data_IF_713620140349
#
_entry.id   IF_713620140349
#
_cell.length_a   1.000
_cell.length_b   1.000
_cell.length_c   1.000
_cell.angle_alpha   90.00
_cell.angle_beta   90.00
_cell.angle_gamma   90.00
#
_symmetry.space_group_name_H-M   'P 1'
#
loop_
_entity.id
_entity.type
_entity.pdbx_description
1 polymer ?
#
# COMPACT_ATOMS: atom_id res chain seq x y z
N UNK A 1 4.46 -4.96 12.44
CA UNK A 1 4.35 -3.77 11.29
C UNK A 1 5.55 -3.86 10.61
N UNK A 2 5.67 -4.52 9.11
CA UNK A 2 6.72 -4.63 8.62
C UNK A 2 7.17 -3.68 7.83
N UNK A 3 8.19 -3.61 6.91
CA UNK A 3 8.77 -1.78 6.13
C UNK A 3 8.82 -2.80 4.80
N UNK A 4 7.91 -2.20 4.00
CA UNK A 4 7.92 -2.26 2.53
C UNK A 4 8.79 -1.56 1.54
N UNK A 5 9.35 -2.34 0.75
CA UNK A 5 10.14 -1.50 -0.14
C UNK A 5 9.46 -0.88 -1.43
N UNK A 6 9.36 0.29 -1.46
CA UNK A 6 8.75 0.98 -2.82
C UNK A 6 10.22 1.52 -3.83
N UNK A 7 8.83 1.24 -4.95
CA UNK A 7 10.11 1.24 -6.37
C UNK A 7 8.57 1.98 -7.09
N UNK A 8 9.17 3.68 -7.50
CA UNK A 8 8.92 4.24 -8.71
C UNK A 8 10.01 4.89 -9.73
N UNK A 9 9.98 4.40 -10.52
CA UNK A 9 10.82 4.51 -11.84
C UNK A 9 12.39 3.96 -11.01
N UNK A 10 13.52 5.14 -11.17
CA UNK A 10 14.75 5.06 -10.82
C UNK A 10 14.58 5.28 -8.97
N UNK A 11 13.90 6.06 -8.24
CA UNK A 11 13.65 5.54 -6.42
C UNK A 11 13.03 4.77 -6.07
N UNK A 12 14.05 4.44 -5.39
CA UNK A 12 13.33 3.49 -4.40
C UNK A 12 13.43 3.58 -2.76
N UNK A 13 12.52 3.40 -1.96
CA UNK A 13 12.77 3.67 -0.79
C UNK A 13 11.85 3.02 0.36
N UNK A 14 12.19 2.68 1.53
CA UNK A 14 11.84 2.03 2.23
C UNK A 14 10.26 2.83 3.17
N UNK A 15 9.06 1.76 3.06
CA UNK A 15 7.93 2.89 3.31
C UNK A 15 7.47 1.89 4.32
N UNK A 16 6.68 2.46 5.45
CA UNK A 16 5.64 1.81 6.48
C UNK A 16 4.83 3.00 6.88
N UNK A 17 3.28 2.39 7.58
CA UNK A 17 2.30 2.85 7.63
C UNK A 17 2.08 2.64 9.41
N UNK A 18 2.89 3.58 10.27
CA UNK A 18 2.59 3.72 11.73
C UNK A 18 1.82 4.12 12.47
N UNK A 19 0.67 4.00 13.16
CA UNK A 19 -0.32 4.34 14.40
C UNK A 19 -0.54 6.06 13.91
N UNK A 20 1.03 6.74 14.02
CA UNK A 20 0.49 8.06 14.21
C UNK A 20 0.87 8.62 13.28
N UNK A 21 1.35 8.01 11.89
CA UNK A 21 1.28 8.63 10.41
C UNK A 21 -0.45 8.71 9.63
N UNK A 22 -0.98 7.96 10.42
CA UNK A 22 -2.71 8.55 9.93
C UNK A 22 -3.38 9.53 10.29
N UNK A 23 -3.03 10.13 11.47
CA UNK A 23 -3.50 11.39 11.66
C UNK A 23 -2.49 12.84 10.48
N UNK A 24 -2.01 12.75 10.78
CA UNK A 24 -1.21 13.49 9.17
C UNK A 24 -1.38 13.18 8.00
N UNK A 25 -1.80 11.97 7.65
CA UNK A 25 -2.17 11.81 6.19
C UNK A 25 -3.50 11.73 5.89
N UNK A 26 -4.29 11.99 6.42
CA UNK A 26 -5.85 11.90 6.88
C UNK A 26 -6.07 13.58 6.52
N UNK A 27 -5.81 14.36 7.25
CA UNK A 27 -5.63 16.11 7.15
C UNK A 27 -5.18 16.14 5.78
N UNK A 28 -3.70 15.51 5.48
CA UNK A 28 -3.81 16.23 4.01
C UNK A 28 -4.55 15.57 2.84
N UNK A 29 -5.42 14.33 3.05
CA UNK A 29 -6.43 13.70 2.50
C UNK A 29 -7.59 14.15 2.04
N UNK A 30 -7.73 14.80 3.15
CA UNK A 30 -8.84 15.42 3.64
C UNK A 30 -10.25 14.78 3.43
N UNK A 31 -9.85 13.41 3.76
CA UNK A 31 -11.05 11.99 3.66
C UNK A 31 -10.34 10.97 4.77
N UNK A 32 -10.74 9.59 5.22
CA UNK A 32 -10.07 9.01 5.79
C UNK A 32 -9.68 7.96 4.60
N UNK A 33 -8.00 7.24 5.08
CA UNK A 33 -6.81 6.20 4.42
C UNK A 33 -7.94 5.69 3.63
N UNK A 34 -8.81 4.99 4.45
CA UNK A 34 -10.43 3.68 3.97
C UNK A 34 -10.98 4.32 2.79
N UNK A 35 -11.09 5.44 2.95
CA UNK A 35 -12.13 5.83 1.77
C UNK A 35 -11.39 6.63 0.63
N UNK A 36 -10.04 6.62 0.74
CA UNK A 36 -9.26 7.01 -0.09
C UNK A 36 -8.85 5.85 -1.02
N UNK A 37 -8.59 4.42 -0.26
CA UNK A 37 -8.21 3.31 -1.05
C UNK A 37 -9.27 2.34 -1.45
N UNK A 38 -10.18 2.52 -0.72
CA UNK A 38 -11.78 1.50 -0.95
C UNK A 38 -12.68 2.50 -1.69
N UNK A 39 -12.41 3.49 -2.23
CA UNK A 39 -13.09 4.52 -2.36
C UNK A 39 -15.03 3.68 -3.23
N UNK A 40 -15.70 4.47 -2.89
CA UNK A 40 -17.12 4.02 -3.28
C UNK A 40 -17.38 3.63 -4.59
N UNK A 41 -17.59 2.35 -4.96
CA UNK A 41 -17.87 1.57 -6.34
C UNK A 41 -18.92 2.81 -7.00
N UNK A 42 -18.32 3.80 -8.44
CA UNK A 42 -19.43 4.01 -9.20
C UNK A 42 -19.87 3.44 -10.01
N UNK A 43 -20.76 2.53 -9.52
CA UNK A 43 -21.62 1.00 -10.68
C UNK A 43 -21.08 0.73 -11.95
N UNK A 44 -20.86 -0.59 -11.25
CA UNK A 44 -20.49 -1.87 -11.52
C UNK A 44 -19.47 -2.36 -12.00
N UNK A 45 -18.60 -1.53 -13.44
CA UNK A 45 -17.54 -1.64 -13.93
C UNK A 45 -16.45 -0.69 -13.44
N UNK A 46 -16.19 0.01 -12.94
CA UNK A 46 -14.55 1.11 -13.04
C UNK A 46 -13.81 0.71 -11.23
N UNK A 47 -13.66 0.08 -10.97
CA UNK A 47 -12.17 0.63 -9.98
C UNK A 47 -11.99 1.75 -10.15
N UNK A 48 -12.68 2.72 -8.67
CA UNK A 48 -12.47 4.18 -8.34
C UNK A 48 -10.64 3.49 -8.23
N UNK A 49 -10.01 3.96 -9.07
CA UNK A 49 -8.50 4.00 -8.16
C UNK A 49 -8.34 5.81 -7.08
N UNK A 50 -7.38 5.70 -6.69
CA UNK A 50 -7.37 7.01 -5.76
C UNK A 50 -6.21 7.97 -6.82
N UNK A 51 -6.60 9.29 -6.70
CA UNK A 51 -5.84 9.84 -7.47
C UNK A 51 -4.29 9.91 -7.67
N UNK A 52 -3.46 10.44 -8.72
CA UNK A 52 -2.19 10.62 -8.89
C UNK A 52 -1.56 11.45 -6.91
N UNK A 53 -2.59 12.16 -7.02
CA UNK A 53 -1.84 13.24 -5.63
C UNK A 53 -2.14 12.33 -4.70
N UNK A 54 -3.30 11.59 -4.44
CA UNK A 54 -3.66 11.31 -3.14
C UNK A 54 -2.66 9.56 -2.96
N UNK A 55 -2.21 9.26 -4.23
CA UNK A 55 -1.02 8.37 -4.11
C UNK A 55 0.32 8.76 -3.47
N UNK A 56 0.65 9.82 -3.90
CA UNK A 56 1.88 10.33 -3.76
C UNK A 56 1.86 11.22 -2.06
N UNK A 57 0.52 11.49 -1.50
CA UNK A 57 0.90 12.20 -0.34
C UNK A 57 1.02 10.51 0.39
N UNK A 58 0.25 9.94 0.05
CA UNK A 58 0.01 8.65 0.79
C UNK A 58 1.62 8.09 0.97
N UNK A 59 2.47 7.84 -0.55
CA UNK A 59 3.82 7.86 -0.41
C UNK A 59 4.49 8.44 0.33
N UNK A 60 4.71 9.65 0.42
CA UNK A 60 5.19 11.05 0.79
C UNK A 60 5.16 11.17 2.76
N UNK A 61 3.83 10.57 3.02
CA UNK A 61 3.76 10.55 4.11
C UNK A 61 4.33 9.16 5.24
N UNK A 62 4.88 7.82 4.42
CA UNK A 62 4.72 6.66 4.96
C UNK A 62 5.99 6.29 4.70
N UNK A 63 6.81 7.51 3.52
CA UNK A 63 8.15 7.32 3.51
C UNK A 63 9.16 7.48 4.69
N UNK A 64 10.55 5.98 5.05
CA UNK A 64 11.03 6.15 6.11
C UNK A 64 12.31 6.55 5.76
N UNK A 65 12.66 6.21 4.68
CA UNK A 65 14.32 6.21 4.21
C UNK A 65 15.07 7.74 4.69
N UNK A 66 16.38 8.46 5.28
CA UNK A 66 16.44 9.16 5.38
C UNK A 66 16.97 9.98 4.05
N UNK A 67 16.72 11.14 3.90
CA UNK A 67 16.90 12.03 2.79
C UNK A 67 16.19 11.70 1.53
N UNK A 68 15.27 11.42 1.60
CA UNK A 68 13.94 11.12 0.53
C UNK A 68 13.07 11.88 1.10
N UNK A 69 12.61 12.86 0.35
CA UNK A 69 11.72 14.13 0.51
C UNK A 69 10.90 13.94 -0.26
N UNK A 70 9.43 14.25 -0.15
CA UNK A 70 8.14 14.71 -0.21
C UNK A 70 8.50 14.84 -2.30
N UNK A 71 9.24 15.39 -2.54
CA UNK A 71 9.45 16.56 -3.71
C UNK A 71 10.18 15.41 -4.89
N UNK A 72 11.28 14.33 -3.98
CA UNK A 72 11.92 13.98 -4.78
C UNK A 72 10.57 12.39 -5.39
N UNK A 73 9.74 12.00 -4.24
CA UNK A 73 8.80 10.95 -4.40
C UNK A 73 7.51 11.78 -5.79
N UNK A 74 7.35 12.84 -5.69
CA UNK A 74 6.58 13.38 -6.45
C UNK A 74 7.17 13.70 -7.90
N UNK A 75 8.36 13.67 -7.65
CA UNK A 75 9.40 13.90 -9.16
C UNK A 75 9.51 12.21 -9.51
N UNK A 76 9.41 11.90 -8.63
CA UNK A 76 9.68 10.27 -9.10
C UNK A 76 8.42 9.52 -9.94
N UNK A 77 7.49 9.87 -9.13
CA UNK A 77 5.72 9.54 -9.73
C UNK A 77 5.56 10.29 -11.11
N UNK A 78 6.16 11.44 -11.17
CA UNK A 78 5.76 12.37 -12.20
C UNK A 78 6.83 11.41 -13.91
N UNK A 79 7.73 11.35 -13.55
CA UNK A 79 9.32 10.65 -14.31
C UNK A 79 7.94 9.31 -14.65
N UNK A 80 7.98 8.87 -14.20
CA UNK A 80 7.45 7.07 -13.79
C UNK A 80 5.78 6.98 -14.85
N UNK A 81 5.30 7.57 -14.32
CA UNK A 81 3.93 8.13 -15.54
C UNK A 81 4.44 8.65 -16.76
N UNK A 82 5.23 9.33 -17.24
CA UNK A 82 5.92 10.26 -18.39
C UNK A 82 6.80 9.00 -19.27
N UNK A 83 6.95 8.18 -18.64
CA UNK A 83 7.65 7.36 -19.39
C UNK A 83 6.64 5.86 -18.97
N UNK A 84 5.44 6.01 -19.31
CA UNK A 84 4.82 5.00 -19.51
C UNK A 84 4.23 4.03 -18.47
N UNK A 85 4.71 4.60 -17.60
CA UNK A 85 4.17 4.03 -15.33
C UNK A 85 2.64 3.84 -15.70
N UNK A 86 1.69 2.65 -14.88
CA UNK A 86 0.68 2.91 -14.80
C UNK A 86 0.22 3.49 -12.74
N UNK A 87 -0.63 4.38 -13.45
CA UNK A 87 -1.34 4.05 -11.75
C UNK A 87 -1.79 2.85 -11.16
N UNK A 88 -2.13 1.90 -11.80
CA UNK A 88 -2.67 0.55 -11.47
C UNK A 88 -1.33 -0.03 -10.48
N UNK A 89 -0.22 0.39 -11.29
CA UNK A 89 1.01 -0.51 -10.48
C UNK A 89 1.39 -0.40 -9.02
N UNK A 90 1.52 1.42 -9.01
CA UNK A 90 1.28 2.22 -7.95
C UNK A 90 0.46 2.31 -6.64
N UNK A 91 -0.57 1.81 -6.70
CA UNK A 91 -1.82 1.25 -6.39
C UNK A 91 -1.31 0.48 -5.82
N UNK A 92 -0.78 -1.04 -6.70
CA UNK A 92 -0.82 -2.58 -6.20
C UNK A 92 0.90 -2.54 -4.77
N UNK A 93 1.57 -1.06 -5.83
CA UNK A 93 2.38 -1.12 -4.43
C UNK A 93 1.52 -0.18 -2.98
N UNK A 94 0.91 0.27 -3.14
CA UNK A 94 0.27 0.86 -1.96
C UNK A 94 -0.55 -0.27 -1.30
N UNK A 95 -0.73 -0.97 -1.92
CA UNK A 95 -2.23 -2.22 -0.72
C UNK A 95 -0.67 -3.02 -0.50
N UNK A 96 0.02 -3.47 -1.13
CA UNK A 96 1.34 -4.08 -0.62
C UNK A 96 1.70 -3.66 0.84
N UNK A 97 1.78 -2.32 1.28
CA UNK A 97 2.72 -1.44 2.03
C UNK A 97 1.13 -1.39 3.08
N UNK A 98 -0.16 -1.32 2.96
CA UNK A 98 -0.92 -1.20 3.76
C UNK A 98 -1.18 -2.31 4.59
N UNK A 99 -1.28 -4.17 3.49
CA UNK A 99 -1.04 -4.72 3.59
C UNK A 99 0.34 -5.19 5.39
N UNK A 100 1.28 -5.23 4.95
CA UNK A 100 2.18 -5.39 5.63
C UNK A 100 2.36 -4.29 6.79
N UNK A 101 1.52 -2.87 6.85
CA UNK A 101 1.54 -2.40 7.76
C UNK A 101 0.15 -2.96 8.74
N UNK A 102 -0.60 -4.04 8.17
CA UNK A 102 -1.85 -4.59 8.86
C UNK A 102 -2.83 -3.91 9.11
N UNK A 103 -3.21 -2.98 8.10
CA UNK A 103 -4.20 -2.11 7.72
C UNK A 103 -5.89 -2.82 7.55
N UNK A 104 -5.71 -4.08 6.62
CA UNK A 104 -6.77 -4.58 6.89
C UNK A 104 -6.98 -5.97 8.05
N UNK A 105 -6.22 -5.66 9.02
CA UNK A 105 -6.02 -6.48 9.99
C UNK A 105 -5.02 -7.81 9.83
N UNK A 106 -5.09 -8.87 10.87
CA UNK A 106 -4.92 -10.05 10.30
C UNK A 106 -5.27 -10.88 9.65
N UNK A 107 -4.40 -11.12 8.39
CA UNK A 107 -4.85 -12.56 7.19
C UNK A 107 -4.17 -13.78 8.40
N UNK A 108 -4.97 -14.57 9.19
CA UNK A 108 -4.25 -15.68 9.03
C UNK A 108 -3.30 -16.10 7.87
N UNK A 109 -2.39 -16.36 8.29
CA UNK A 109 -1.24 -17.31 7.41
C UNK A 109 -2.03 -18.75 7.45
N UNK A 110 -2.14 -19.28 6.34
CA UNK A 110 -2.81 -20.69 6.18
C UNK A 110 -1.26 -21.26 6.17
N UNK A 111 -0.93 -21.66 7.03
CA UNK A 111 0.24 -22.48 7.36
C UNK A 111 0.02 -23.67 6.49
N UNK A 112 0.82 -24.05 5.96
CA UNK A 112 1.09 -25.12 4.96
C UNK A 112 2.03 -25.86 6.78
N UNK A 113 1.53 -26.79 6.99
CA UNK A 113 1.91 -27.80 8.14
C UNK A 113 1.95 -28.76 7.44
N UNK A 114 2.24 -29.88 6.49
CA UNK A 114 2.19 -31.44 6.33
C UNK A 114 2.16 -31.79 7.76
N UNK A 115 0.60 -32.13 8.27
CA UNK A 115 0.78 -33.57 9.06
C UNK A 115 -0.18 -34.57 8.13
N UNK A 116 0.81 -35.54 7.66
CA UNK A 116 0.31 -36.83 7.47
C UNK A 116 0.78 -37.82 9.11
N UNK A 117 -0.51 -37.95 10.10
CA UNK A 117 -0.23 -38.22 10.36
C UNK A 117 -1.55 -39.77 10.43
N UNK A 118 -1.61 -41.02 10.09
CA UNK A 118 -2.38 -41.89 9.94
C UNK A 118 -3.39 -41.99 11.31
N UNK A 119 -4.44 -42.44 11.44
CA UNK A 119 -5.44 -43.09 12.36
C UNK A 119 -6.43 -43.99 11.32
N UNK A 120 -5.87 -44.67 11.30
CA UNK A 120 -6.12 -46.21 11.11
C UNK A 120 -6.91 -46.63 12.86
N UNK A 121 -8.02 -47.26 12.53
CA UNK A 121 -8.72 -48.19 14.06
C UNK A 121 -9.55 -47.04 14.45
N UNK A 122 -10.71 -48.56 15.03
CA UNK A 122 -12.14 -47.81 15.86
C UNK A 122 -13.22 -46.30 14.93
N UNK A 123 -14.50 -47.21 15.03
CA UNK A 123 -15.70 -48.00 15.40
C UNK A 123 -16.15 -48.20 14.16
#
# INVERSE_FOLDING_TARGET
>A
MKTTQIKIGTLEFEARLAGKDYIPLEKRLKKSLFNTIMGYKVDDENLNLPTLGEMTVILSQVCKTPNVRERDIANAVENYMENGGTSYELYGQIMELLSDSGFFGKTEESGTSSEDEQVENLI
#
